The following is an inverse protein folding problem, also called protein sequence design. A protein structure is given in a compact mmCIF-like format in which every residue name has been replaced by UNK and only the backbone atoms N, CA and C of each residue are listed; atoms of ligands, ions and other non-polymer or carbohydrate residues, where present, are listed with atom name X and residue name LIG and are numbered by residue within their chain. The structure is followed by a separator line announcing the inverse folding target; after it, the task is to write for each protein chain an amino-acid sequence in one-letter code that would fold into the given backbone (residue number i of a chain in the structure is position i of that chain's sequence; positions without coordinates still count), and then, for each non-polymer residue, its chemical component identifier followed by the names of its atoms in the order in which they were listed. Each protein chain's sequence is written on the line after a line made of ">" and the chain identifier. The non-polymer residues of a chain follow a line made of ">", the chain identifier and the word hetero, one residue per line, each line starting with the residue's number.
data_IF_415522655988
#
_entry.id   IF_415522655988
#
_cell.length_a   1.000
_cell.length_b   1.000
_cell.length_c   1.000
_cell.angle_alpha   90.00
_cell.angle_beta   90.00
_cell.angle_gamma   90.00
#
_symmetry.space_group_name_H-M   'P 1'
#
loop_
_entity.id
_entity.type
_entity.pdbx_description
1 polymer ?
#
# COMPACT_ATOMS: atom_id res chain seq x y z
N UNK A 1 8.07 8.30 -2.42
CA UNK A 1 6.96 8.41 -3.41
C UNK A 1 5.75 7.50 -2.84
N UNK A 2 4.70 8.32 -2.59
CA UNK A 2 3.35 7.81 -1.94
C UNK A 2 2.70 7.33 -2.82
N UNK A 3 1.97 6.16 -2.42
CA UNK A 3 1.11 5.55 -2.90
C UNK A 3 0.04 5.15 -1.92
N UNK A 4 -1.45 4.70 -2.81
CA UNK A 4 -2.94 4.48 -1.92
C UNK A 4 -3.38 3.32 -2.91
N UNK A 5 -4.76 2.57 -2.47
CA UNK A 5 -5.08 2.35 -3.02
C UNK A 5 -6.21 2.53 -4.03
N UNK A 6 -6.40 3.70 -4.03
CA UNK A 6 -7.49 4.26 -4.72
C UNK A 6 -8.74 3.65 -4.25
N UNK A 7 -10.01 4.31 -5.31
CA UNK A 7 -11.35 4.53 -4.88
C UNK A 7 -12.19 4.81 -3.82
N UNK A 8 -12.37 4.66 -2.59
CA UNK A 8 -12.15 5.72 -1.48
C UNK A 8 -11.28 5.76 -0.57
N UNK A 9 -9.59 5.46 -0.85
CA UNK A 9 -8.61 5.93 -0.55
C UNK A 9 -8.14 7.27 -1.51
N UNK A 10 -8.81 7.80 -2.21
CA UNK A 10 -8.23 8.88 -3.12
C UNK A 10 -7.89 9.69 -2.59
N UNK A 11 -6.41 10.30 -2.48
CA UNK A 11 -5.41 11.71 -1.72
C UNK A 11 -4.85 11.99 -3.31
N UNK A 12 -4.73 13.56 -3.13
CA UNK A 12 -4.28 14.61 -4.03
C UNK A 12 -2.84 14.20 -3.81
N UNK A 13 -2.53 13.29 -2.81
CA UNK A 13 -0.74 13.79 -2.28
C UNK A 13 -0.36 12.08 -2.68
N UNK A 14 -0.77 11.17 -2.95
CA UNK A 14 -0.49 9.73 -3.11
C UNK A 14 -1.54 9.16 -4.54
N UNK A 15 -0.12 8.42 -5.47
CA UNK A 15 -0.79 7.93 -6.72
C UNK A 15 -1.75 6.69 -6.35
N UNK A 16 -2.82 6.62 -6.80
CA UNK A 16 -3.67 5.21 -6.88
C UNK A 16 -3.10 3.98 -7.55
N UNK A 17 -2.57 3.04 -7.05
CA UNK A 17 -2.10 1.86 -7.56
C UNK A 17 -3.34 0.46 -7.81
N UNK A 18 -4.34 0.33 -7.44
CA UNK A 18 -5.73 -0.34 -7.55
C UNK A 18 -5.79 -0.86 -5.81
N UNK A 19 -6.84 -1.71 -5.72
CA UNK A 19 -7.36 -2.41 -4.90
C UNK A 19 -7.03 -3.57 -4.93
N UNK A 20 -6.60 -4.54 -3.98
CA UNK A 20 -5.96 -5.72 -3.54
C UNK A 20 -4.77 -6.08 -3.79
N UNK A 21 -4.51 -7.61 -3.77
CA UNK A 21 -3.00 -8.00 -3.97
C UNK A 21 -2.58 -7.70 -5.47
N UNK A 22 -3.54 -8.02 -6.84
CA UNK A 22 -3.50 -8.30 -7.88
C UNK A 22 -3.48 -7.47 -8.85
N UNK A 23 -3.82 -6.04 -8.45
CA UNK A 23 -4.29 -4.84 -9.25
C UNK A 23 -2.67 -3.71 -8.60
N UNK A 24 -2.69 -3.53 -7.19
CA UNK A 24 -1.43 -3.01 -6.65
C UNK A 24 -0.30 -3.52 -6.93
N UNK A 25 0.51 -5.06 -7.54
CA UNK A 25 1.11 -5.55 -8.12
C UNK A 25 1.15 -5.00 -9.24
N UNK A 26 0.60 -5.04 -9.85
CA UNK A 26 0.31 -5.12 -11.65
C UNK A 26 1.19 -3.77 -12.09
N UNK A 27 0.02 -2.87 -11.24
CA UNK A 27 0.36 -1.25 -11.52
C UNK A 27 1.24 -0.61 -11.10
N UNK A 28 1.76 -0.97 -9.96
CA UNK A 28 3.46 -0.62 -9.56
C UNK A 28 4.12 -1.35 -9.88
N UNK A 29 4.22 -2.58 -10.60
CA UNK A 29 5.08 -2.96 -11.25
C UNK A 29 5.26 -2.39 -12.53
N UNK A 30 4.26 -2.11 -13.29
CA UNK A 30 4.51 -1.51 -14.21
C UNK A 30 4.72 0.29 -14.49
N UNK A 31 4.50 0.57 -13.31
CA UNK A 31 4.90 1.95 -13.11
C UNK A 31 6.20 2.21 -13.10
N UNK A 32 6.82 1.49 -12.37
CA UNK A 32 8.71 1.24 -11.56
C UNK A 32 9.25 0.39 -13.05
N UNK A 33 8.83 -0.72 -13.32
CA UNK A 33 9.16 -0.64 -15.21
C UNK A 33 9.46 0.21 -15.69
N UNK A 34 8.73 1.14 -15.87
CA UNK A 34 8.40 2.29 -16.93
C UNK A 34 9.72 3.38 -16.61
N UNK A 35 10.14 3.54 -15.29
CA UNK A 35 10.72 4.54 -14.74
C UNK A 35 12.35 4.21 -14.60
N UNK A 36 12.39 2.89 -14.63
CA UNK A 36 13.94 2.40 -14.43
C UNK A 36 13.94 1.71 -16.37
N UNK A 37 13.40 1.92 -16.80
CA UNK A 37 13.86 1.84 -18.27
C UNK A 37 14.11 3.56 -19.00
N UNK A 38 13.84 4.74 -18.69
CA UNK A 38 14.07 6.04 -18.72
C UNK A 38 15.61 5.84 -18.41
N UNK A 39 15.30 5.45 -16.75
CA UNK A 39 16.81 5.92 -16.43
C UNK A 39 18.02 5.19 -17.03
N UNK A 40 17.93 4.00 -17.86
CA UNK A 40 18.51 3.32 -18.53
C UNK A 40 19.06 3.33 -19.92
N UNK A 41 18.08 3.83 -20.66
CA UNK A 41 18.11 4.33 -22.38
C UNK A 41 18.06 6.08 -22.25
N UNK A 42 17.87 7.14 -21.46
CA UNK A 42 17.56 8.32 -21.90
C UNK A 42 16.95 8.39 -23.21
N UNK A 43 16.24 7.36 -23.74
CA UNK A 43 15.62 7.37 -24.90
C UNK A 43 14.41 6.79 -25.07
N UNK A 44 13.01 6.88 -24.18
CA UNK A 44 11.60 6.36 -24.81
C UNK A 44 11.52 5.39 -26.29
N UNK A 45 11.76 4.07 -26.35
CA UNK A 45 11.55 3.45 -27.69
C UNK A 45 10.08 2.41 -27.14
N UNK A 46 8.90 3.42 -27.78
CA UNK A 46 7.68 2.70 -28.04
C UNK A 46 7.00 1.36 -27.89
N UNK A 47 7.53 0.54 -27.64
CA UNK A 47 7.36 -0.89 -28.00
C UNK A 47 6.66 -1.75 -26.74
N UNK A 48 5.58 -1.22 -25.99
CA UNK A 48 4.46 -1.75 -25.25
C UNK A 48 3.05 -1.84 -25.24
N UNK A 49 3.47 -2.53 -26.65
CA UNK A 49 1.87 -2.73 -27.02
C UNK A 49 1.70 -4.42 -26.47
N UNK A 50 1.53 -4.94 -25.47
CA UNK A 50 0.73 -6.11 -25.00
C UNK A 50 0.77 -5.70 -23.50
N UNK A 51 -0.61 -5.62 -23.00
CA UNK A 51 -0.87 -5.82 -21.90
C UNK A 51 -2.38 -5.06 -21.27
N UNK A 52 -3.33 -5.27 -21.92
CA UNK A 52 -4.37 -4.51 -21.06
C UNK A 52 -4.35 -2.93 -21.56
N UNK A 53 -5.64 -2.05 -21.29
CA UNK A 53 -5.78 -0.70 -21.74
C UNK A 53 -5.60 -0.02 -20.53
N UNK A 54 -4.56 0.60 -19.93
CA UNK A 54 -4.36 0.97 -19.01
C UNK A 54 -5.67 2.32 -18.94
N UNK A 55 -5.85 2.32 -17.58
CA UNK A 55 -6.99 2.99 -17.80
C UNK A 55 -6.53 4.93 -17.62
N UNK A 56 -6.86 5.55 -18.49
CA UNK A 56 -6.80 6.82 -18.98
C UNK A 56 -6.31 7.37 -17.77
N UNK A 57 -6.33 7.58 -16.55
CA UNK A 57 -6.54 7.79 -15.28
C UNK A 57 -4.99 8.16 -15.03
N UNK A 58 -4.49 6.86 -15.17
CA UNK A 58 -2.72 7.24 -14.91
C UNK A 58 -2.19 8.15 -15.74
N UNK A 59 -2.62 8.53 -16.59
CA UNK A 59 -2.05 9.70 -17.49
C UNK A 59 -1.35 11.26 -16.85
N UNK A 60 -2.74 11.17 -15.40
CA UNK A 60 -2.75 12.58 -14.84
C UNK A 60 -1.86 12.44 -14.12
N UNK A 61 -0.58 12.98 -14.54
CA UNK A 61 0.85 12.76 -13.60
C UNK A 61 0.56 14.33 -13.67
N UNK A 62 -0.23 15.54 -13.61
CA UNK A 62 -0.10 16.86 -13.66
C UNK A 62 -0.59 17.01 -12.15
N UNK A 63 0.03 16.12 -11.41
CA UNK A 63 -0.71 16.70 -10.18
C UNK A 63 0.20 17.66 -9.52
N UNK A 64 -0.50 18.60 -8.74
CA UNK A 64 0.16 20.31 -8.14
C UNK A 64 0.88 20.49 -6.86
N UNK A 65 1.36 19.06 -6.39
CA UNK A 65 2.26 18.82 -5.72
C UNK A 65 3.84 18.93 -6.34
N UNK A 66 4.10 18.66 -7.20
CA UNK A 66 5.41 18.41 -7.84
C UNK A 66 5.83 20.30 -8.39
N UNK A 67 5.35 21.54 -8.09
CA UNK A 67 5.53 22.30 -8.48
C UNK A 67 6.72 22.76 -7.65
N UNK A 68 6.82 22.59 -6.13
CA UNK A 68 7.36 23.28 -5.68
C UNK A 68 8.61 23.32 -4.72
N UNK A 69 10.13 22.24 -5.58
CA UNK A 69 10.99 22.23 -5.21
C UNK A 69 11.66 22.74 -6.80
N UNK A 70 12.36 24.32 -6.83
CA UNK A 70 13.11 24.50 -7.37
C UNK A 70 15.02 24.82 -7.26
N UNK A 71 15.00 23.22 -7.87
CA UNK A 71 16.43 23.44 -7.69
C UNK A 71 16.45 23.00 -9.60
N UNK A 72 17.63 23.77 -9.52
CA UNK A 72 17.85 23.73 -11.60
C UNK A 72 18.24 22.00 -12.08
N UNK A 73 17.63 21.46 -11.94
CA UNK A 73 17.37 19.92 -12.60
C UNK A 73 16.00 19.74 -13.24
N UNK A 74 16.64 19.52 -14.81
CA UNK A 74 15.42 18.99 -15.73
C UNK A 74 14.05 18.69 -15.28
N UNK A 75 12.65 18.96 -14.71
CA UNK A 75 12.09 18.08 -14.22
C UNK A 75 11.96 16.95 -14.50
N UNK A 76 11.96 16.51 -15.48
CA UNK A 76 11.25 15.41 -16.82
C UNK A 76 12.30 13.77 -16.25
N UNK A 77 13.73 14.31 -15.96
CA UNK A 77 14.52 13.46 -15.02
C UNK A 77 13.94 13.13 -13.67
N UNK A 78 13.53 14.14 -12.79
CA UNK A 78 13.32 13.46 -11.69
C UNK A 78 11.81 13.13 -11.52
N UNK A 79 11.30 13.22 -12.25
CA UNK A 79 9.71 12.60 -12.86
C UNK A 79 10.18 10.52 -13.11
N UNK A 80 10.86 10.66 -13.63
CA UNK A 80 11.30 9.34 -14.39
C UNK A 80 12.28 8.30 -13.70
N UNK A 81 13.16 8.73 -12.54
CA UNK A 81 14.36 7.94 -11.85
C UNK A 81 13.05 7.18 -10.95
N UNK A 82 13.52 5.61 -10.58
CA UNK A 82 12.99 5.02 -9.43
C UNK A 82 12.98 6.13 -8.50
N UNK A 83 11.88 5.39 -7.21
CA UNK A 83 11.86 6.35 -5.74
C UNK A 83 12.83 5.55 -5.20
N UNK A 84 13.11 6.84 -4.10
CA UNK A 84 13.96 6.47 -3.07
C UNK A 84 13.49 5.38 -2.07
N UNK A 85 12.30 5.67 -1.67
CA UNK A 85 11.27 4.81 -0.97
C UNK A 85 9.75 4.88 -1.40
N UNK A 86 9.18 4.15 -1.21
CA UNK A 86 7.92 3.86 -1.33
C UNK A 86 7.08 3.98 -0.10
N UNK A 87 6.03 4.79 -0.15
CA UNK A 87 5.13 4.75 1.32
C UNK A 87 3.97 4.41 1.15
N UNK A 88 3.06 3.49 1.71
CA UNK A 88 2.08 3.07 1.00
C UNK A 88 1.03 3.93 2.26
N UNK A 89 -0.08 4.37 1.79
CA UNK A 89 -0.57 5.03 3.08
C UNK A 89 -2.14 4.33 3.05
N UNK A 90 -2.52 4.11 3.51
CA UNK A 90 -4.34 3.54 3.60
C UNK A 90 -4.92 3.25 4.95
N UNK A 91 -6.58 2.62 4.95
CA UNK A 91 -7.10 2.19 6.01
C UNK A 91 -6.63 0.54 6.08
N UNK A 92 -6.97 0.62 7.42
CA UNK A 92 -6.95 -1.08 8.20
C UNK A 92 -7.51 -1.42 8.88
N UNK A 93 -8.09 -2.95 9.35
CA UNK A 93 -8.74 -3.25 10.32
C UNK A 93 -7.83 -3.68 11.60
N UNK A 94 -8.56 -3.77 12.58
CA UNK A 94 -7.69 -3.98 13.97
C UNK A 94 -8.30 -5.45 14.29
N UNK A 95 -7.27 -6.49 13.86
CA UNK A 95 -7.66 -7.89 14.24
C UNK A 95 -8.44 -8.07 16.36
N UNK A 96 -7.78 -7.61 17.33
CA UNK A 96 -8.14 -7.54 18.25
C UNK A 96 -7.88 -6.58 19.23
N UNK A 97 -6.82 -5.98 18.91
CA UNK A 97 -6.54 -4.26 20.17
C UNK A 97 -6.18 -3.49 19.21
N UNK A 98 -6.28 -2.21 19.67
CA UNK A 98 -6.21 -1.04 19.18
C UNK A 98 -7.10 0.07 19.17
N UNK A 99 -6.64 1.31 18.50
CA UNK A 99 -7.66 2.22 18.61
C UNK A 99 -8.27 2.69 17.46
N UNK A 100 -9.81 2.64 16.97
CA UNK A 100 -9.79 3.29 15.96
C UNK A 100 -9.47 5.10 15.48
N UNK A 101 -8.94 5.07 14.27
CA UNK A 101 -8.61 6.93 14.27
C UNK A 101 -7.29 6.51 14.50
N UNK A 102 -6.31 5.64 15.07
CA UNK A 102 -5.37 5.61 15.36
C UNK A 102 -4.64 5.37 13.77
N UNK A 103 -3.49 5.96 14.06
CA UNK A 103 -2.61 6.02 13.06
C UNK A 103 -1.18 4.87 13.04
N UNK A 104 -0.88 3.91 12.46
CA UNK A 104 -0.03 2.69 12.55
C UNK A 104 1.42 2.51 11.56
N UNK A 105 2.41 2.38 11.88
CA UNK A 105 3.24 2.00 10.75
C UNK A 105 3.59 0.19 10.82
N UNK A 106 3.90 0.15 9.83
CA UNK A 106 4.70 -1.25 9.38
C UNK A 106 5.59 -1.16 8.20
N UNK A 107 6.31 -1.97 8.31
CA UNK A 107 7.43 -2.20 7.57
C UNK A 107 7.58 -3.96 7.50
N UNK A 108 6.43 -4.54 7.68
CA UNK A 108 6.04 -6.33 7.89
C UNK A 108 4.87 -6.22 7.47
N UNK A 109 4.38 -7.53 6.03
CA UNK A 109 3.33 -8.02 5.51
C UNK A 109 3.53 -8.95 5.84
N UNK A 110 2.25 -9.60 5.72
CA UNK A 110 1.65 -11.46 5.66
C UNK A 110 0.86 -11.73 4.28
N UNK A 111 0.47 -12.51 3.98
CA UNK A 111 -0.35 -13.23 2.94
C UNK A 111 -0.71 -14.40 3.96
N UNK A 112 -1.42 -14.30 4.76
CA UNK A 112 -2.02 -15.41 5.50
C UNK A 112 -3.92 -16.12 4.96
N UNK A 113 -3.58 -16.91 4.51
CA UNK A 113 -5.17 -17.13 4.10
C UNK A 113 -5.64 -18.85 5.52
N UNK A 114 -7.46 -17.75 5.15
CA UNK A 114 -7.50 -18.62 6.56
C UNK A 114 -7.73 -20.06 6.28
N UNK A 115 -7.80 -20.66 5.08
CA UNK A 115 -7.44 -22.47 5.09
C UNK A 115 -6.16 -22.78 5.80
N UNK A 116 -5.22 -22.02 5.84
CA UNK A 116 -4.33 -22.06 6.49
C UNK A 116 -4.07 -22.16 8.35
N UNK A 117 -4.97 -21.03 8.33
CA UNK A 117 -5.22 -21.24 9.73
C UNK A 117 -6.12 -22.49 10.31
N UNK A 118 -7.01 -22.41 9.73
CA UNK A 118 -7.87 -24.07 9.78
C UNK A 118 -7.22 -25.42 9.79
N UNK A 119 -5.58 -25.19 9.39
CA UNK A 119 -4.58 -26.58 8.94
C UNK A 119 -5.51 -27.44 7.82
N UNK A 120 -6.03 -26.57 6.60
CA UNK A 120 -6.71 -27.11 5.53
C UNK A 120 -5.94 -27.09 4.41
N UNK A 121 -4.47 -25.97 4.54
CA UNK A 121 -3.84 -25.91 3.48
C UNK A 121 -2.56 -25.35 3.74
N UNK A 122 -1.41 -25.73 3.20
CA UNK A 122 -0.45 -24.78 3.57
C UNK A 122 0.62 -24.04 2.33
N UNK A 123 1.54 -23.10 1.81
CA UNK A 123 2.11 -22.23 1.36
C UNK A 123 3.49 -22.96 1.03
N UNK A 124 3.99 -23.26 -0.44
CA UNK A 124 5.26 -23.74 -0.22
C UNK A 124 6.37 -22.67 -0.64
N UNK A 125 5.53 -21.75 -0.50
CA UNK A 125 5.96 -20.13 -0.16
C UNK A 125 6.19 -19.41 0.30
N UNK A 126 7.39 -18.47 0.96
CA UNK A 126 7.05 -16.98 2.21
C UNK A 126 6.15 -16.39 2.05
N UNK A 127 5.25 -16.82 3.22
CA UNK A 127 3.83 -15.89 3.67
C UNK A 127 3.87 -14.73 4.37
N UNK A 128 5.32 -14.07 4.33
CA UNK A 128 5.44 -12.99 5.03
C UNK A 128 6.72 -12.63 4.38
N UNK A 129 6.83 -10.90 4.58
CA UNK A 129 7.94 -10.31 4.09
C UNK A 129 8.65 -9.19 5.18
N UNK A 130 9.65 -8.75 5.23
CA UNK A 130 10.03 -7.84 5.62
C UNK A 130 10.81 -6.63 4.89
N UNK A 131 10.13 -5.65 4.87
CA UNK A 131 11.32 -3.76 4.18
C UNK A 131 12.69 -4.23 4.64
N UNK A 132 13.72 -3.68 4.27
CA UNK A 132 14.90 -3.39 4.52
C UNK A 132 14.93 -2.41 4.47
N UNK A 133 13.79 -0.95 5.32
CA UNK A 133 14.31 -0.37 6.09
C UNK A 133 13.00 -0.84 7.22
N UNK A 134 13.68 -1.20 8.77
CA UNK A 134 12.18 -1.39 9.82
C UNK A 134 12.01 0.15 9.99
N UNK A 135 10.28 0.06 10.22
CA UNK A 135 9.69 1.16 10.64
C UNK A 135 8.31 0.46 10.78
N UNK A 136 7.99 1.06 12.32
CA UNK A 136 6.85 0.61 13.40
C UNK A 136 7.00 -1.01 13.43
N UNK A 137 5.89 -1.61 14.32
CA UNK A 137 6.28 -3.18 15.09
C UNK A 137 5.13 -3.45 14.83
N UNK A 138 4.10 -3.24 14.16
CA UNK A 138 2.74 -3.94 13.74
C UNK A 138 2.75 -4.70 12.37
N UNK A 139 2.78 -6.16 12.62
CA UNK A 139 2.55 -6.78 11.42
C UNK A 139 0.99 -7.14 10.47
N UNK A 140 0.90 -6.62 9.32
CA UNK A 140 0.46 -6.44 8.25
C UNK A 140 -0.49 -7.82 8.02
N UNK A 141 -1.17 -8.37 8.01
CA UNK A 141 -1.79 -9.34 7.21
C UNK A 141 -2.34 -8.70 5.91
N UNK A 142 -2.29 -9.52 4.80
CA UNK A 142 -2.64 -8.56 3.14
C UNK A 142 -3.90 -10.13 2.84
N UNK A 143 -4.53 -9.69 2.37
CA UNK A 143 -5.74 -11.06 1.46
C UNK A 143 -6.98 -10.13 0.93
N UNK A 144 -7.39 -10.58 0.06
CA UNK A 144 -8.41 -10.32 -1.25
C UNK A 144 -9.58 -9.63 -0.60
N UNK A 145 -9.97 -10.63 0.82
CA UNK A 145 -11.39 -10.64 1.33
C UNK A 145 -10.87 -10.22 2.84
N UNK A 146 -12.21 -9.15 3.03
CA UNK A 146 -12.27 -8.80 4.81
C UNK A 146 -12.38 -9.95 5.54
N UNK A 147 -11.64 -9.92 7.01
CA UNK A 147 -12.21 -10.72 7.59
C UNK A 147 -13.82 -10.24 8.90
N UNK A 148 -14.53 -11.59 8.50
CA UNK A 148 -15.51 -10.32 9.30
C UNK A 148 -16.07 -11.53 10.56
N UNK A 149 -15.07 -12.61 10.60
CA UNK A 149 -15.20 -13.66 12.05
C UNK A 149 -14.35 -13.58 13.20
N UNK A 150 -15.16 -12.82 13.87
CA UNK A 150 -14.28 -12.29 15.58
C UNK A 150 -13.23 -13.40 16.31
N UNK A 151 -13.66 -14.53 15.56
CA UNK A 151 -12.52 -15.76 16.22
C UNK A 151 -11.30 -16.10 15.42
N UNK A 152 -11.43 -15.58 14.00
CA UNK A 152 -10.55 -15.89 12.98
C UNK A 152 -9.88 -14.89 13.27
N UNK A 153 -10.29 -13.59 13.31
CA UNK A 153 -9.13 -12.19 13.81
C UNK A 153 -8.71 -12.73 15.02
N UNK A 154 -8.92 -13.37 16.11
CA UNK A 154 -8.10 -13.42 17.49
C UNK A 154 -7.31 -14.34 16.71
N UNK A 155 -7.37 -15.57 15.83
CA UNK A 155 -6.39 -16.06 15.61
C UNK A 155 -5.08 -16.10 14.95
N UNK A 156 -5.63 -14.89 13.62
CA UNK A 156 -4.48 -14.26 13.38
C UNK A 156 -3.82 -12.85 14.13
N UNK A 157 -4.34 -12.20 15.18
CA UNK A 157 -4.09 -12.05 16.25
C UNK A 157 -2.90 -12.37 17.20
N UNK A 158 -2.97 -13.96 17.95
CA UNK A 158 -2.50 -14.49 18.16
C UNK A 158 -0.99 -15.22 17.81
N UNK A 159 -1.33 -14.84 16.27
CA UNK A 159 0.32 -15.08 15.38
C UNK A 159 0.86 -14.32 15.18
N UNK A 160 0.13 -13.22 15.91
CA UNK A 160 1.55 -11.78 15.97
C UNK A 160 0.88 -10.75 14.77
N UNK A 161 -0.50 -10.83 14.23
CA UNK A 161 -0.75 -10.49 13.06
C UNK A 161 -1.63 -9.13 13.94
N UNK A 162 -1.40 -7.69 13.59
CA UNK A 162 -1.85 -6.88 14.16
C UNK A 162 -3.12 -5.98 13.55
N UNK A 163 -2.97 -5.77 12.43
CA UNK A 163 -3.72 -5.11 11.00
C UNK A 163 -3.94 -6.24 9.72
N UNK A 164 -5.38 -5.68 9.65
CA UNK A 164 -5.75 -6.35 8.30
C UNK A 164 -5.71 -4.88 6.87
N UNK A 165 -4.98 -5.29 6.03
CA UNK A 165 -5.06 -4.64 4.77
C UNK A 165 -5.09 -5.27 3.47
N UNK A 166 -5.92 -4.80 2.42
CA UNK A 166 -6.22 -5.90 1.18
C UNK A 166 -4.24 -5.64 0.35
N UNK A 167 -3.54 -4.76 0.32
CA UNK A 167 -2.78 -4.39 -0.33
C UNK A 167 -1.17 -4.70 -0.03
N UNK A 168 -1.08 -4.57 0.90
CA UNK A 168 0.33 -4.16 1.53
C UNK A 168 1.51 -4.83 1.51
N UNK A 169 1.21 -6.22 1.42
CA UNK A 169 1.54 -7.37 0.88
C UNK A 169 2.34 -7.52 -0.18
N UNK A 170 1.80 -6.82 -1.48
CA UNK A 170 1.88 -6.49 -2.40
C UNK A 170 3.01 -5.33 -2.85
N UNK A 171 2.58 -4.31 -2.51
CA UNK A 171 3.45 -3.34 -1.99
C UNK A 171 5.15 -4.02 -1.60
N UNK A 172 5.21 -4.13 -0.79
CA UNK A 172 6.34 -5.19 -0.47
C UNK A 172 7.14 -5.98 -0.86
N UNK A 173 6.17 -6.83 -1.21
CA UNK A 173 7.11 -7.67 -2.47
C UNK A 173 7.49 -7.19 -3.96
N UNK A 174 6.63 -6.10 -4.55
CA UNK A 174 6.98 -5.75 -5.57
C UNK A 174 8.28 -4.45 -5.54
N UNK A 175 8.32 -3.95 -4.05
CA UNK A 175 9.38 -3.12 -3.31
C UNK A 175 10.51 -3.49 -3.60
N UNK A 176 10.58 -5.08 -2.90
CA UNK A 176 11.79 -6.09 -2.90
C UNK A 176 12.38 -6.26 -4.01
N UNK A 177 11.50 -6.40 -5.05
CA UNK A 177 11.74 -6.98 -6.26
C UNK A 177 12.42 -5.51 -6.95
N UNK A 178 12.69 -4.52 -6.57
CA UNK A 178 13.29 -3.35 -7.12
C UNK A 178 14.02 -2.91 -6.37
N UNK A 179 14.47 -3.54 -5.39
CA UNK A 179 15.41 -2.89 -4.44
C UNK A 179 15.21 -1.61 -3.63
N UNK A 180 13.69 -1.20 -3.77
CA UNK A 180 13.18 -0.26 -3.02
C UNK A 180 12.56 -0.17 -1.82
N UNK A 181 13.28 0.73 -0.86
CA UNK A 181 12.67 0.52 0.64
C UNK A 181 11.08 1.16 0.74
N UNK A 182 10.34 0.10 1.02
CA UNK A 182 8.85 0.64 1.58
C UNK A 182 8.61 0.24 2.98
N UNK A 183 7.45 1.15 3.38
CA UNK A 183 6.75 0.95 4.23
C UNK A 183 5.02 1.56 4.30
N UNK A 184 4.36 0.82 5.30
CA UNK A 184 2.94 1.49 5.28
C UNK A 184 2.34 2.33 6.39
N UNK A 185 1.73 3.07 6.19
CA UNK A 185 1.06 4.34 7.27
C UNK A 185 -0.64 3.80 7.51
N UNK A 186 -0.93 3.65 8.25
CA UNK A 186 -2.72 2.82 8.01
C UNK A 186 -2.81 3.78 9.00
N UNK A 187 -4.10 4.32 9.15
CA UNK A 187 -5.12 4.13 9.88
C UNK A 187 -6.00 3.17 10.11
N UNK A 188 -6.05 2.78 11.23
CA UNK A 188 -7.43 1.92 11.70
C UNK A 188 -9.05 2.42 11.47
N UNK A 189 -9.68 1.74 10.96
CA UNK A 189 -11.20 2.47 10.61
C UNK A 189 -12.00 0.99 11.26
N UNK A 190 -11.80 0.23 11.20
CA UNK A 190 -12.70 -0.79 12.10
C UNK A 190 -12.45 -2.14 13.15
N UNK A 191 -12.64 -2.95 13.36
CA UNK A 191 -12.43 -3.99 13.99
C UNK A 191 -12.74 -5.68 13.24
N UNK A 192 -12.24 -6.34 12.73
CA UNK A 192 -12.62 -7.38 12.25
C UNK A 192 -13.21 -8.20 12.93
N UNK A 193 -14.61 -7.84 12.38
CA UNK A 193 -15.89 -8.26 13.05
C UNK A 193 -16.99 -8.34 12.07
N UNK A 194 -17.90 -8.84 12.42
CA UNK A 194 -19.33 -8.65 11.55
C UNK A 194 -19.47 -7.39 11.17
N UNK A 195 -19.29 -5.94 11.91
CA UNK A 195 -19.72 -4.52 11.53
C UNK A 195 -18.59 -4.48 10.57
N UNK A 196 -17.33 -4.95 10.31
CA UNK A 196 -16.20 -4.09 9.57
C UNK A 196 -16.88 -3.32 8.53
N UNK A 197 -17.64 -3.81 7.62
CA UNK A 197 -17.44 -2.96 6.36
C UNK A 197 -18.48 -1.78 7.19
N UNK A 198 -19.60 -1.68 7.91
CA UNK A 198 -20.37 -0.71 8.09
C UNK A 198 -19.66 0.55 8.79
N UNK A 199 -18.18 -0.01 9.85
CA UNK A 199 -17.36 0.83 10.27
C UNK A 199 -16.31 1.62 9.34
N UNK A 200 -16.19 0.49 8.80
CA UNK A 200 -14.89 1.29 7.46
C UNK A 200 -16.15 2.40 6.62
N UNK A 201 -17.21 2.19 6.56
CA UNK A 201 -17.80 3.30 5.78
C UNK A 201 -17.96 4.53 6.33
N UNK A 202 -18.69 4.20 7.78
CA UNK A 202 -18.67 5.05 8.81
C UNK A 202 -17.54 5.69 9.06
N UNK A 203 -16.38 5.62 9.06
CA UNK A 203 -15.25 5.98 9.93
C UNK A 203 -14.09 6.44 8.76
N UNK A 204 -14.21 5.91 7.73
CA UNK A 204 -12.95 6.45 6.51
C UNK A 204 -12.99 7.98 6.15
N UNK A 205 -13.87 8.70 6.02
CA UNK A 205 -13.73 10.14 6.15
C UNK A 205 -12.94 10.83 7.12
N UNK A 206 -13.02 10.86 8.25
CA UNK A 206 -12.60 10.93 9.26
C UNK A 206 -10.92 9.91 9.46
N UNK A 207 -11.08 9.33 9.12
CA UNK A 207 -9.78 8.10 8.52
C UNK A 207 -8.52 9.41 8.00
N UNK A 208 -9.23 9.66 7.03
CA UNK A 208 -8.38 9.88 5.43
C UNK A 208 -7.55 11.34 6.60
N UNK A 209 -9.05 12.30 7.17
CA UNK A 209 -8.49 13.34 7.77
C UNK A 209 -6.98 13.15 8.65
N UNK A 210 -7.14 12.32 9.65
CA UNK A 210 -6.51 11.89 10.62
C UNK A 210 -4.85 11.46 9.71
N UNK A 211 -5.22 10.49 8.86
CA UNK A 211 -3.81 10.27 7.86
C UNK A 211 -3.38 11.44 7.25
N UNK A 212 -4.07 12.30 6.50
CA UNK A 212 -3.29 13.57 6.08
C UNK A 212 -2.28 14.84 6.96
N UNK A 213 -3.58 14.47 8.32
CA UNK A 213 -2.52 15.62 9.55
C UNK A 213 -1.06 14.53 10.14
N UNK A 214 -1.40 13.52 10.20
CA UNK A 214 -0.08 12.58 10.33
C UNK A 214 0.68 13.23 9.31
N UNK A 215 0.67 12.60 8.49
CA UNK A 215 1.46 13.14 7.44
C UNK A 215 1.83 14.53 7.24
N UNK A 216 1.41 15.12 7.53
CA UNK A 216 1.79 16.70 7.83
C UNK A 216 2.70 16.84 9.04
N UNK A 217 2.46 16.52 9.99
CA UNK A 217 2.88 16.59 11.50
C UNK A 217 4.23 15.69 11.02
N UNK A 218 4.45 15.02 10.08
CA UNK A 218 5.70 14.50 9.98
C UNK A 218 6.54 14.63 8.85
N UNK A 219 6.55 15.76 8.77
CA UNK A 219 6.99 16.49 6.71
C UNK A 219 6.59 15.72 6.04
N UNK A 220 6.14 14.51 5.60
CA UNK A 220 6.12 13.65 4.67
C UNK A 220 5.49 14.28 3.15
N UNK A 221 4.31 15.06 3.82
CA UNK A 221 3.53 16.08 2.64
C UNK A 221 3.55 17.33 3.23
#
# INVERSE_FOLDING_TARGET
>A
MIISAGRNEVFAFALPMGVGLVDMSINLTALLQKRAMVDSCGRYEQNLTTYGQFDERLNLIDSPVLQSTKTSQNPDKILNALPSEIIFVGSAGLYREGEILKIYESSVAANIEISSLENKSYSPIESEIVSIVPRGTCKVNSSNFITTDQNLAHELFSRGYFLENMEFFAVLKVAQKFQIPAYGIFVATNFCDKNAHADFIKNHEQAKKELEKYLKQKEII
#
